data_IF_222788571887
#
_entry.id   IF_222788571887
#
_cell.length_a   1.000
_cell.length_b   1.000
_cell.length_c   1.000
_cell.angle_alpha   90.00
_cell.angle_beta   90.00
_cell.angle_gamma   90.00
#
_symmetry.space_group_name_H-M   'P 1'
#
loop_
_entity.id
_entity.type
_entity.pdbx_description
1 polymer ?
#
# COMPACT_ATOMS: atom_id res chain seq x y z
N UNK A 1 15.47 1.79 0.41
CA UNK A 1 15.25 1.72 1.30
C UNK A 1 15.31 0.03 2.80
N UNK A 2 16.22 0.05 3.39
CA UNK A 2 15.86 -1.05 4.01
C UNK A 2 14.75 -1.04 5.34
N UNK A 3 13.66 -1.86 5.49
CA UNK A 3 12.62 -1.64 6.13
C UNK A 3 12.51 -3.43 7.29
N UNK A 4 12.21 -2.77 8.31
CA UNK A 4 11.39 -4.47 9.34
C UNK A 4 10.04 -4.40 8.87
N UNK A 5 9.70 -5.30 8.04
CA UNK A 5 7.82 -5.24 7.90
C UNK A 5 7.75 -6.83 9.19
N UNK A 6 6.57 -6.28 9.55
CA UNK A 6 6.17 -7.05 10.34
C UNK A 6 5.63 -8.67 9.92
N UNK A 7 5.56 -8.80 8.65
CA UNK A 7 4.95 -9.86 8.27
C UNK A 7 6.51 -10.62 7.47
N UNK A 8 7.39 -10.25 7.10
CA UNK A 8 8.38 -10.59 6.02
C UNK A 8 9.72 -10.50 6.73
N UNK A 9 9.89 -9.51 8.22
CA UNK A 9 11.38 -9.27 8.36
C UNK A 9 11.76 -8.55 8.26
N UNK A 10 12.89 -8.00 7.66
CA UNK A 10 14.06 -7.21 6.98
C UNK A 10 13.46 -7.47 5.71
N UNK A 11 13.22 -6.20 4.90
CA UNK A 11 13.18 -6.62 3.55
C UNK A 11 13.75 -5.49 2.85
N UNK A 12 14.44 -5.48 1.69
CA UNK A 12 15.06 -4.54 1.12
C UNK A 12 14.08 -3.93 -0.29
N UNK A 13 13.52 -2.53 -0.55
CA UNK A 13 12.70 -1.76 -1.31
C UNK A 13 13.55 -0.95 -2.03
N UNK A 14 13.16 -0.75 -3.52
CA UNK A 14 13.91 0.23 -3.75
C UNK A 14 13.04 1.83 -3.39
N UNK A 15 13.44 2.61 -3.39
CA UNK A 15 12.75 3.80 -3.17
C UNK A 15 12.04 4.50 -3.96
N UNK A 16 12.07 3.85 -5.66
CA UNK A 16 10.97 3.86 -6.86
C UNK A 16 9.41 3.14 -6.15
N UNK A 17 9.77 1.96 -5.28
CA UNK A 17 8.65 1.58 -5.04
C UNK A 17 7.85 1.91 -3.92
N UNK A 18 8.29 3.23 -3.38
CA UNK A 18 7.68 3.23 -2.14
C UNK A 18 6.36 4.34 -2.55
N UNK A 19 5.46 4.13 -1.76
CA UNK A 19 4.09 4.64 -2.33
C UNK A 19 4.02 5.50 -0.75
N UNK A 20 4.17 7.30 -1.45
CA UNK A 20 3.81 8.51 -0.31
C UNK A 20 2.30 8.88 -0.50
N UNK A 21 2.05 8.90 0.93
CA UNK A 21 0.68 9.25 0.88
C UNK A 21 1.06 11.05 1.34
N UNK A 22 0.90 11.76 1.24
CA UNK A 22 0.67 13.34 1.35
C UNK A 22 0.25 13.58 2.27
N UNK A 23 -0.69 13.39 2.93
CA UNK A 23 -1.86 13.30 4.06
C UNK A 23 -1.68 12.16 4.94
N UNK A 24 -0.89 10.95 4.93
CA UNK A 24 -1.14 10.73 5.56
C UNK A 24 -2.41 9.33 5.33
N UNK A 25 -2.67 8.82 6.19
CA UNK A 25 -3.56 7.85 6.26
C UNK A 25 -5.05 8.23 7.14
N UNK A 26 -5.84 7.85 7.08
CA UNK A 26 -7.00 7.96 8.12
C UNK A 26 -6.31 7.40 9.69
N UNK A 27 -6.84 8.50 10.52
CA UNK A 27 -6.20 7.94 12.02
C UNK A 27 -4.35 7.81 12.05
N UNK A 28 -3.76 8.02 10.76
CA UNK A 28 -2.52 8.01 10.95
C UNK A 28 -1.99 9.01 10.13
N UNK A 29 -2.26 9.78 10.29
CA UNK A 29 -1.84 11.75 9.44
C UNK A 29 -0.48 11.52 9.30
N UNK A 30 -0.02 11.02 10.54
CA UNK A 30 1.87 10.72 10.26
C UNK A 30 3.01 10.06 9.61
N UNK A 31 1.61 8.83 9.08
CA UNK A 31 2.58 7.84 8.40
C UNK A 31 2.37 8.41 7.26
N UNK A 32 3.35 8.26 6.30
CA UNK A 32 3.37 9.03 5.01
C UNK A 32 4.07 7.69 3.59
N UNK A 33 4.80 6.91 3.99
CA UNK A 33 5.67 6.01 3.60
C UNK A 33 5.24 4.70 3.64
N UNK A 34 4.79 3.91 2.40
CA UNK A 34 4.60 2.67 2.41
C UNK A 34 5.19 2.12 1.77
N UNK A 35 5.11 0.75 1.61
CA UNK A 35 5.16 -0.04 0.38
C UNK A 35 4.16 -1.40 0.57
N UNK A 36 4.23 -1.57 -0.73
CA UNK A 36 3.04 -2.91 -0.78
C UNK A 36 3.80 -4.43 -0.94
N UNK A 37 4.02 -5.24 -0.01
CA UNK A 37 4.38 -6.53 0.23
C UNK A 37 3.57 -7.83 0.29
N UNK A 38 4.23 -8.58 -0.79
CA UNK A 38 3.39 -9.51 -0.97
C UNK A 38 4.29 -10.94 -1.18
N UNK A 39 3.77 -12.04 -0.80
CA UNK A 39 4.38 -13.48 -1.03
C UNK A 39 4.46 -13.79 -2.63
N UNK A 40 6.05 -13.94 -3.05
CA UNK A 40 5.76 -13.87 -4.93
C UNK A 40 5.87 -15.13 -5.51
N UNK A 41 5.95 -16.57 -4.40
CA UNK A 41 5.35 -17.68 -4.57
C UNK A 41 3.88 -17.86 -4.81
N UNK A 42 3.35 -17.08 -4.01
CA UNK A 42 1.17 -17.16 -4.24
C UNK A 42 1.32 -15.98 -4.86
N UNK A 43 1.99 -15.60 -5.79
CA UNK A 43 1.14 -14.51 -6.73
C UNK A 43 0.89 -13.44 -5.91
N UNK A 44 -0.21 -12.32 -6.76
CA UNK A 44 -0.82 -11.30 -6.31
C UNK A 44 -1.99 -11.41 -6.08
N UNK A 45 -2.59 -12.75 -6.37
CA UNK A 45 -4.24 -13.13 -6.21
C UNK A 45 -4.95 -12.95 -4.92
N UNK A 46 -3.24 -12.69 -3.97
CA UNK A 46 -3.86 -12.96 -2.38
C UNK A 46 -3.27 -11.73 -1.67
N UNK A 47 -3.56 -12.01 -0.14
CA UNK A 47 -3.48 -10.66 0.93
C UNK A 47 -2.05 -10.41 0.58
N UNK A 48 -2.24 -8.73 0.16
CA UNK A 48 -0.88 -7.90 0.37
C UNK A 48 -0.66 -6.90 1.62
N UNK A 49 0.31 -6.68 1.64
CA UNK A 49 0.51 -6.05 3.09
C UNK A 49 1.22 -4.84 2.49
N UNK A 50 0.65 -3.74 3.01
CA UNK A 50 0.29 -2.10 2.86
C UNK A 50 1.07 -1.61 4.45
N UNK A 51 2.51 -2.05 4.06
CA UNK A 51 3.18 -1.87 5.29
C UNK A 51 4.08 -0.58 5.32
N UNK A 52 4.08 0.22 6.18
CA UNK A 52 4.11 1.68 7.08
C UNK A 52 6.22 1.22 6.69
N UNK A 53 6.90 2.43 5.90
CA UNK A 53 8.49 2.63 6.17
C UNK A 53 8.21 3.51 7.53
N UNK A 54 7.63 4.13 7.99
CA UNK A 54 7.25 5.05 9.44
C UNK A 54 7.85 4.54 10.20
N UNK A 55 6.69 3.08 10.33
CA UNK A 55 6.28 2.44 11.72
C UNK A 55 6.28 0.90 11.36
N UNK A 56 7.27 -0.03 11.83
CA UNK A 56 7.66 -1.31 11.50
C UNK A 56 6.47 -1.98 12.22
N UNK A 57 5.96 -1.74 13.41
CA UNK A 57 4.34 -2.58 13.81
C UNK A 57 3.03 -2.37 13.01
N UNK A 58 3.28 -1.41 11.56
CA UNK A 58 2.02 -0.61 11.07
C UNK A 58 2.08 -2.11 9.95
N UNK A 59 0.96 -2.82 9.71
CA UNK A 59 0.81 -2.92 8.22
C UNK A 59 -0.60 -3.79 8.44
N UNK A 60 -1.18 -3.13 7.02
CA UNK A 60 -2.57 -3.46 6.90
C UNK A 60 -2.83 -4.25 6.17
N UNK A 61 -3.33 -5.75 5.91
CA UNK A 61 -3.68 -6.73 4.89
C UNK A 61 -4.71 -6.00 3.71
N UNK A 62 -4.32 -5.66 2.48
CA UNK A 62 -5.01 -5.10 1.28
C UNK A 62 -4.86 -6.59 0.61
N UNK A 63 -5.99 -6.56 -0.75
CA UNK A 63 -6.15 -7.13 -1.71
C UNK A 63 -6.71 -6.57 -2.74
N UNK A 64 -6.25 -7.00 -4.06
CA UNK A 64 -7.16 -6.66 -4.83
C UNK A 64 -8.84 -6.71 -5.05
N UNK A 65 -9.67 -6.06 -5.02
CA UNK A 65 -11.20 -6.07 -4.60
C UNK A 65 -11.83 -6.97 -5.73
N UNK A 66 -11.00 -6.73 -6.70
CA UNK A 66 -12.45 -7.39 -8.01
C UNK A 66 -12.42 -9.26 -7.81
N UNK A 67 -11.19 -9.65 -7.11
CA UNK A 67 -11.31 -11.41 -6.85
C UNK A 67 -12.20 -11.15 -6.33
N UNK A 68 -12.97 -10.50 -5.18
CA UNK A 68 -14.24 -10.65 -4.14
C UNK A 68 -15.56 -9.55 -4.71
N UNK A 69 -15.29 -8.69 -5.41
CA UNK A 69 -16.67 -8.04 -6.29
C UNK A 69 -16.21 -7.91 -7.10
N UNK A 70 -16.37 -8.61 -8.49
CA UNK A 70 -15.98 -8.28 -9.81
C UNK A 70 -16.44 -7.54 -10.52
N UNK A 71 -17.49 -6.87 -10.09
CA UNK A 71 -18.30 -5.14 -10.93
C UNK A 71 -17.95 -3.94 -9.48
N UNK A 72 -16.62 -4.49 -9.02
CA UNK A 72 -16.30 -3.34 -8.06
C UNK A 72 -16.15 -2.30 -8.65
N UNK A 73 -16.85 -1.36 -9.20
CA UNK A 73 -16.56 0.17 -9.25
C UNK A 73 -16.69 1.37 -8.57
N UNK A 74 -16.01 1.85 -7.74
CA UNK A 74 -15.99 3.09 -6.96
C UNK A 74 -16.52 4.17 -7.59
N UNK A 75 -17.33 5.07 -7.33
CA UNK A 75 -17.08 6.80 -7.96
C UNK A 75 -16.66 7.92 -6.96
N UNK A 76 -15.35 8.12 -7.89
CA UNK A 76 -14.25 8.87 -7.08
C UNK A 76 -14.84 10.56 -7.75
N UNK A 77 -14.97 11.80 -7.13
CA UNK A 77 -14.28 12.64 -6.97
C UNK A 77 -13.60 13.29 -7.81
N UNK A 78 -13.63 13.76 -9.25
CA UNK A 78 -12.35 14.62 -9.77
C UNK A 78 -11.48 15.20 -9.04
N UNK A 79 -11.68 15.72 -8.07
CA UNK A 79 -11.20 17.03 -7.38
C UNK A 79 -10.02 15.78 -6.48
N UNK A 80 -10.80 14.62 -6.14
CA UNK A 80 -9.93 13.79 -5.22
C UNK A 80 -8.83 13.35 -6.49
N UNK A 81 -8.97 12.71 -7.29
CA UNK A 81 -8.28 12.14 -8.85
C UNK A 81 -6.98 13.49 -8.49
N UNK A 82 -6.97 14.68 -8.61
CA UNK A 82 -6.17 15.68 -8.70
C UNK A 82 -4.82 15.76 -7.72
N UNK A 83 -5.21 14.89 -6.65
CA UNK A 83 -4.60 14.48 -5.19
C UNK A 83 -3.23 13.59 -5.77
N UNK A 84 -4.35 12.50 -6.34
CA UNK A 84 -3.11 11.43 -6.32
C UNK A 84 -2.55 11.42 -8.20
N UNK A 85 -1.89 11.85 -8.16
CA UNK A 85 -0.65 11.85 -9.56
C UNK A 85 -0.54 9.90 -10.19
N UNK A 86 -1.50 9.77 -10.86
CA UNK A 86 -1.77 9.14 -11.39
C UNK A 86 -0.72 8.45 -12.40
N UNK A 87 0.12 8.04 -12.42
CA UNK A 87 1.18 7.71 -13.27
C UNK A 87 0.65 6.49 -14.31
N UNK A 88 0.58 7.07 -15.81
CA UNK A 88 0.63 6.73 -17.03
C UNK A 88 0.96 4.82 -16.88
#
# INVERSE_FOLDING_TARGET
>A
MKITSRVFGKVEISDDRILTFKKGIIGYPQLKKFALLYDEEKGRETIQWLQSCDEESFAMPVLDPLFVKDDYCPVVDAAILEDVQLRE
#
